data_IF_448757273669
#
_entry.id   IF_448757273669
#
_cell.length_a   1.000
_cell.length_b   1.000
_cell.length_c   1.000
_cell.angle_alpha   90.00
_cell.angle_beta   90.00
_cell.angle_gamma   90.00
#
_symmetry.space_group_name_H-M   'P 1'
#
loop_
_entity.id
_entity.type
_entity.pdbx_description
1 polymer ?
#
# COMPACT_ATOMS: atom_id res chain seq x y z
N UNK A 1 14.53 18.61 -1.39
CA UNK A 1 14.17 17.75 -0.50
C UNK A 1 14.25 16.27 -0.81
N UNK A 2 15.43 15.34 0.29
CA UNK A 2 15.81 14.53 -0.03
C UNK A 2 14.30 13.16 0.30
N UNK A 3 14.64 12.20 -0.39
CA UNK A 3 13.39 10.94 -0.10
C UNK A 3 12.89 11.44 1.10
N UNK A 4 14.09 11.09 2.24
CA UNK A 4 13.61 11.37 4.05
C UNK A 4 12.62 12.27 4.39
N UNK A 5 13.52 13.53 3.77
CA UNK A 5 13.01 15.11 4.52
C UNK A 5 10.93 14.90 3.51
N UNK A 6 11.24 13.98 2.39
CA UNK A 6 9.95 14.41 1.83
C UNK A 6 8.75 13.22 1.96
N UNK A 7 8.96 12.23 2.74
CA UNK A 7 7.90 11.41 3.95
C UNK A 7 8.19 11.53 5.11
N UNK A 8 9.11 12.45 5.50
CA UNK A 8 9.07 13.00 7.29
C UNK A 8 7.24 13.87 7.06
N UNK A 9 7.59 14.69 5.78
CA UNK A 9 6.65 15.62 5.91
C UNK A 9 5.03 15.27 5.36
N UNK A 10 5.48 14.21 4.51
CA UNK A 10 3.94 13.49 4.00
C UNK A 10 3.38 12.74 4.77
N UNK A 11 4.18 12.04 5.82
CA UNK A 11 3.62 11.37 7.19
C UNK A 11 2.83 12.39 8.28
N UNK A 12 2.77 13.13 8.58
CA UNK A 12 2.44 14.54 8.99
C UNK A 12 1.32 14.77 8.22
N UNK A 13 1.45 15.35 7.14
CA UNK A 13 0.46 15.55 6.00
C UNK A 13 -0.90 14.42 6.16
N UNK A 14 -0.05 13.44 6.03
CA UNK A 14 -1.47 12.07 5.97
C UNK A 14 -2.24 12.14 7.24
N UNK A 15 -1.44 11.97 8.17
CA UNK A 15 -2.10 11.89 9.63
C UNK A 15 -2.99 13.25 9.83
N UNK A 16 -2.49 14.47 9.43
CA UNK A 16 -3.54 15.52 9.32
C UNK A 16 -4.34 15.63 8.79
N UNK A 17 -4.55 14.83 7.53
CA UNK A 17 -5.81 15.01 6.67
C UNK A 17 -6.62 14.01 6.78
N UNK A 18 -6.30 12.90 7.26
CA UNK A 18 -7.24 11.37 8.20
C UNK A 18 -7.84 11.63 9.24
N UNK A 19 -6.84 12.11 10.63
CA UNK A 19 -7.25 12.00 11.67
C UNK A 19 -8.56 12.65 11.72
N UNK A 20 -9.51 12.52 13.34
CA UNK A 20 -10.50 12.65 13.60
C UNK A 20 -11.64 12.77 12.89
N UNK A 21 -11.27 12.36 11.12
CA UNK A 21 -12.64 11.58 10.42
C UNK A 21 -13.16 10.67 11.51
N UNK A 22 -14.89 10.35 10.61
CA UNK A 22 -15.38 9.39 11.03
C UNK A 22 -15.74 8.44 9.33
N UNK A 23 -15.20 8.15 8.44
CA UNK A 23 -15.24 8.29 6.96
C UNK A 23 -14.41 7.10 6.70
N UNK A 24 -14.44 5.78 6.62
CA UNK A 24 -13.04 4.93 6.28
C UNK A 24 -12.78 4.97 4.94
N UNK A 25 -13.49 4.80 4.01
CA UNK A 25 -13.81 5.03 2.64
C UNK A 25 -12.82 6.23 2.36
N UNK A 26 -13.49 6.68 2.43
CA UNK A 26 -12.80 8.34 2.18
C UNK A 26 -11.64 8.90 3.25
N UNK A 27 -11.22 8.53 4.12
CA UNK A 27 -9.74 8.28 4.63
C UNK A 27 -9.15 7.58 4.10
N UNK A 28 -9.23 6.60 3.56
CA UNK A 28 -8.40 5.70 2.80
C UNK A 28 -8.24 6.39 0.96
N UNK A 29 -9.43 6.95 0.51
CA UNK A 29 -9.28 7.75 -0.92
C UNK A 29 -7.98 8.71 -0.36
N UNK A 30 -8.23 9.43 0.20
CA UNK A 30 -7.71 10.99 0.56
C UNK A 30 -6.15 10.55 1.01
N UNK A 31 -5.99 9.90 1.71
CA UNK A 31 -4.17 9.12 1.91
C UNK A 31 -3.46 8.09 0.30
N UNK A 32 -4.69 7.40 -0.15
CA UNK A 32 -4.14 6.86 -1.51
C UNK A 32 -4.09 8.47 -2.14
N UNK A 33 -4.82 9.34 -2.21
CA UNK A 33 -4.25 9.97 -3.59
C UNK A 33 -3.09 11.22 -3.26
N UNK A 34 -3.24 11.53 -1.79
CA UNK A 34 -2.30 12.34 -1.31
C UNK A 34 -0.43 11.58 -1.24
N UNK A 35 -0.92 10.56 -1.41
CA UNK A 35 0.61 9.79 -1.03
C UNK A 35 0.60 9.70 -2.97
N UNK A 36 -0.20 9.03 -3.68
CA UNK A 36 -0.34 9.27 -5.21
C UNK A 36 0.48 10.39 -5.43
N UNK A 37 -0.39 11.68 -5.42
CA UNK A 37 0.69 12.99 -6.06
C UNK A 37 1.87 13.68 -5.10
N UNK A 38 2.20 13.03 -3.97
CA UNK A 38 2.79 13.93 -3.60
C UNK A 38 4.60 12.89 -4.32
N UNK A 39 4.24 11.46 -4.66
CA UNK A 39 5.37 11.02 -5.09
C UNK A 39 5.89 10.76 -6.35
N UNK A 40 4.34 10.44 -7.32
CA UNK A 40 3.95 10.30 -8.63
C UNK A 40 4.76 9.39 -8.90
N UNK A 41 3.78 7.88 -8.43
CA UNK A 41 3.84 6.70 -8.37
C UNK A 41 2.28 6.46 -9.47
N UNK A 42 2.70 5.36 -9.96
CA UNK A 42 1.81 4.84 -11.02
C UNK A 42 0.47 4.63 -10.78
N UNK A 43 0.68 3.47 -9.59
CA UNK A 43 -0.80 2.78 -8.97
C UNK A 43 0.03 2.98 -7.60
N UNK A 44 -1.18 3.28 -5.82
CA UNK A 44 -1.53 3.69 -5.05
C UNK A 44 -2.83 3.34 -4.40
N UNK A 45 -2.80 2.12 -3.50
CA UNK A 45 -4.07 2.05 -3.44
C UNK A 45 -4.06 0.86 -2.07
N UNK A 46 -5.02 0.35 -1.75
CA UNK A 46 -5.36 -0.26 -0.18
C UNK A 46 -6.38 -1.92 -0.95
N UNK A 47 -5.69 -2.74 -0.57
CA UNK A 47 -6.60 -3.95 -0.66
C UNK A 47 -7.06 -4.40 0.90
N UNK A 48 -7.95 -4.65 0.97
CA UNK A 48 -8.54 -5.03 2.74
C UNK A 48 -8.83 -6.34 2.29
N UNK A 49 -8.86 -7.15 3.71
CA UNK A 49 -8.94 -8.61 3.77
C UNK A 49 -10.42 -8.64 4.09
N UNK A 50 -10.77 -9.90 3.43
CA UNK A 50 -12.55 -10.00 3.96
C UNK A 50 -12.67 -12.07 3.38
N UNK A 51 -12.42 -12.62 4.52
CA UNK A 51 -12.36 -13.77 4.71
C UNK A 51 -11.18 -14.34 4.13
N UNK A 52 -10.88 -15.00 2.88
CA UNK A 52 -9.76 -15.42 2.23
C UNK A 52 -9.13 -14.89 1.85
N UNK A 53 -9.39 -13.87 1.41
CA UNK A 53 -8.94 -13.22 0.04
C UNK A 53 -8.80 -11.58 0.86
N UNK A 54 -8.33 -10.59 -0.27
CA UNK A 54 -7.74 -9.04 -0.09
C UNK A 54 -8.98 -8.91 -1.19
N UNK A 55 -9.92 -7.70 -0.87
CA UNK A 55 -10.78 -7.07 -1.87
C UNK A 55 -10.34 -5.10 -2.26
N UNK A 56 -10.28 -5.29 -3.61
CA UNK A 56 -9.73 -3.90 -3.59
C UNK A 56 -10.72 -3.04 -3.06
N UNK A 57 -9.95 -2.06 -2.42
CA UNK A 57 -10.39 -0.56 -1.47
C UNK A 57 -10.08 0.61 -2.36
N UNK A 58 -9.94 1.86 -2.04
CA UNK A 58 -9.34 3.01 -2.50
C UNK A 58 -8.37 2.98 -2.85
N UNK A 59 -8.43 3.58 -4.42
CA UNK A 59 -7.04 3.86 -4.71
C UNK A 59 -6.72 4.59 -5.95
N UNK A 60 -5.48 4.92 -6.22
CA UNK A 60 -5.86 6.14 -7.88
C UNK A 60 -4.93 5.16 -8.71
N UNK A 61 -4.97 5.56 -9.92
CA UNK A 61 -4.18 4.72 -11.62
C UNK A 61 -4.93 3.60 -11.73
N UNK A 62 -4.81 3.01 -12.72
CA UNK A 62 -5.65 2.50 -13.70
C UNK A 62 -6.30 1.02 -12.81
N UNK A 63 -7.08 0.84 -13.58
CA UNK A 63 -8.43 0.06 -13.13
C UNK A 63 -7.07 -1.74 -12.63
N UNK A 64 -7.18 -2.14 -11.23
CA UNK A 64 -6.94 -3.10 -10.76
C UNK A 64 -7.66 -4.01 -10.34
N UNK A 65 -7.50 -5.74 -10.38
CA UNK A 65 -8.03 -6.58 -10.06
C UNK A 65 -8.98 -6.23 -8.71
N UNK A 66 -10.11 -7.06 -8.52
CA UNK A 66 -10.79 -7.07 -7.45
C UNK A 66 -10.47 -7.62 -6.37
N UNK A 67 -10.24 -8.83 -6.75
CA UNK A 67 -9.48 -9.78 -5.95
C UNK A 67 -8.75 -10.56 -5.85
N UNK A 68 -7.79 -10.60 -4.48
CA UNK A 68 -6.12 -11.55 -4.52
C UNK A 68 -6.44 -12.49 -3.38
N UNK A 69 -6.70 -14.13 -3.73
CA UNK A 69 -6.34 -14.77 -2.85
C UNK A 69 -5.13 -14.41 -2.15
N UNK A 70 -5.20 -15.32 -0.72
CA UNK A 70 -4.22 -15.40 0.04
C UNK A 70 -2.78 -15.80 -0.26
N UNK A 71 -1.97 -15.91 -0.15
CA UNK A 71 -0.57 -16.13 -0.83
C UNK A 71 -0.34 -16.15 -2.04
N UNK A 72 -1.01 -15.25 -3.01
CA UNK A 72 -0.95 -15.18 -4.47
C UNK A 72 -0.89 -13.56 -4.55
N UNK A 73 0.51 -13.23 -5.41
CA UNK A 73 0.81 -12.16 -5.85
C UNK A 73 1.63 -11.75 -4.90
N UNK A 74 2.06 -10.79 -4.94
CA UNK A 74 2.81 -9.45 -3.69
C UNK A 74 1.99 -9.39 -3.16
N UNK A 75 0.80 -8.65 -3.26
CA UNK A 75 0.04 -8.33 -2.06
C UNK A 75 -0.58 -9.63 -1.47
N UNK A 76 -1.35 -10.73 -2.00
CA UNK A 76 -1.41 -11.85 -1.35
C UNK A 76 -0.12 -12.37 -0.32
N UNK A 77 0.95 -12.24 -0.43
CA UNK A 77 2.19 -13.13 -0.45
C UNK A 77 2.96 -12.45 1.26
N UNK A 78 2.68 -10.91 0.67
CA UNK A 78 2.91 -9.72 2.26
C UNK A 78 1.81 -9.75 3.32
N UNK A 79 0.59 -10.28 3.09
CA UNK A 79 -0.35 -10.70 3.81
C UNK A 79 0.11 -12.06 4.66
N UNK A 80 -0.10 -12.77 3.40
CA UNK A 80 0.51 -14.43 4.14
C UNK A 80 1.96 -14.54 5.15
N UNK A 81 2.55 -13.95 4.73
CA UNK A 81 3.79 -13.86 5.57
C UNK A 81 4.03 -12.72 6.77
N UNK A 82 2.93 -11.94 6.33
CA UNK A 82 3.06 -11.07 7.47
C UNK A 82 4.59 -10.11 7.35
N UNK A 83 4.51 -9.42 6.52
CA UNK A 83 5.85 -8.57 6.24
C UNK A 83 5.64 -7.65 5.12
N UNK A 84 6.48 -6.60 4.97
CA UNK A 84 6.48 -5.72 3.96
C UNK A 84 7.31 -6.37 2.75
N UNK A 85 6.76 -6.30 1.35
CA UNK A 85 7.53 -7.10 0.51
C UNK A 85 8.22 -5.43 -0.90
N UNK A 86 9.35 -5.33 -0.46
CA UNK A 86 9.93 -4.50 -1.68
C UNK A 86 10.26 -5.66 -3.07
N UNK A 87 9.61 -5.48 -4.13
CA UNK A 87 9.84 -6.03 -5.47
C UNK A 87 10.66 -5.61 -6.49
N UNK A 88 12.10 -5.40 -6.72
CA UNK A 88 12.47 -5.02 -7.75
C UNK A 88 12.16 -4.79 -9.22
N UNK A 89 11.73 -6.27 -9.52
CA UNK A 89 11.23 -6.59 -10.48
C UNK A 89 10.29 -7.71 -10.75
N UNK A 90 8.90 -7.44 -10.87
CA UNK A 90 8.01 -7.95 -10.47
C UNK A 90 7.74 -9.35 -11.47
N UNK A 91 8.31 -9.53 -12.24
CA UNK A 91 8.66 -10.54 -13.68
C UNK A 91 9.53 -11.30 -12.81
N UNK A 92 9.97 -11.19 -11.59
CA UNK A 92 11.00 -12.25 -11.30
C UNK A 92 10.75 -12.81 -9.61
N UNK A 93 9.01 -12.24 -9.48
CA UNK A 93 8.51 -12.60 -8.33
C UNK A 93 7.97 -13.73 -8.26
N UNK A 94 8.00 -15.15 -7.47
CA UNK A 94 7.51 -16.57 -8.03
C UNK A 94 6.11 -16.74 -8.02
N UNK A 95 5.48 -15.68 -7.56
CA UNK A 95 3.83 -16.07 -7.30
C UNK A 95 3.05 -14.56 -8.22
N UNK A 96 3.56 -13.94 -8.76
CA UNK A 96 3.22 -12.78 -9.44
C UNK A 96 2.07 -13.01 -9.90
N UNK A 97 0.86 -11.85 -10.15
CA UNK A 97 -0.38 -11.90 -10.46
C UNK A 97 -0.38 -10.58 -11.52
N UNK A 98 -0.19 -10.90 -12.89
CA UNK A 98 -0.35 -9.51 -13.82
C UNK A 98 -1.94 -8.82 -13.81
N UNK A 99 -2.12 -8.23 -12.78
CA UNK A 99 -3.18 -7.24 -12.73
C UNK A 99 -3.26 -6.43 -13.82
N UNK A 100 -1.77 -6.03 -13.94
CA UNK A 100 -1.47 -4.29 -14.83
C UNK A 100 -0.16 -5.19 -15.62
N UNK A 101 -0.20 -5.27 -16.89
CA UNK A 101 1.14 -5.37 -17.64
C UNK A 101 2.37 -4.64 -17.40
N UNK A 102 1.79 -2.90 -17.42
CA UNK A 102 2.78 -2.23 -16.84
C UNK A 102 4.04 -1.60 -15.53
N UNK A 103 2.80 -2.63 -14.64
CA UNK A 103 3.73 -2.54 -13.72
C UNK A 103 5.36 -3.25 -13.58
N UNK A 104 6.20 -2.62 -12.96
CA UNK A 104 7.50 -3.06 -12.86
C UNK A 104 8.30 -3.59 -11.80
N UNK A 105 7.72 -3.05 -11.09
CA UNK A 105 8.52 -3.06 -9.37
C UNK A 105 7.38 -2.41 -8.59
N UNK A 106 7.39 -2.76 -7.50
CA UNK A 106 6.37 -2.91 -6.30
C UNK A 106 6.63 -2.69 -4.65
N UNK A 107 5.92 -2.17 -4.02
CA UNK A 107 5.89 -2.48 -2.89
C UNK A 107 4.26 -2.35 -1.95
N UNK A 108 4.65 -3.40 -0.93
CA UNK A 108 3.61 -3.47 -0.57
C UNK A 108 3.76 -4.05 1.33
N UNK A 109 2.80 -3.16 2.24
CA UNK A 109 2.90 -3.23 3.23
C UNK A 109 1.88 -3.56 3.79
N UNK A 110 1.90 -4.75 5.21
CA UNK A 110 0.72 -5.37 5.63
C UNK A 110 0.02 -4.03 6.39
N UNK A 111 -1.61 -3.80 6.77
CA UNK A 111 -1.59 -3.14 7.88
C UNK A 111 -2.24 -3.75 8.63
N UNK A 112 -2.49 -3.75 10.14
CA UNK A 112 -2.26 -4.30 11.12
C UNK A 112 -3.62 -4.08 11.76
N UNK A 113 -4.11 -4.34 12.50
CA UNK A 113 -5.40 -3.83 14.15
C UNK A 113 -4.53 -3.77 15.25
N UNK A 114 -5.21 -3.12 15.77
CA UNK A 114 -4.61 -3.51 17.79
C UNK A 114 -4.53 -4.34 17.61
N UNK A 115 -4.83 -5.93 17.67
CA UNK A 115 -4.23 -7.09 17.92
C UNK A 115 -3.20 -7.93 17.03
N UNK A 116 -2.41 -7.10 15.98
CA UNK A 116 -1.09 -7.41 15.48
C UNK A 116 -2.60 -8.15 14.05
N UNK A 117 -3.51 -8.54 14.40
CA UNK A 117 -4.12 -9.06 12.90
C UNK A 117 -3.27 -8.58 11.64
N UNK A 118 -3.30 -8.87 10.32
CA UNK A 118 -3.50 -8.27 8.83
C UNK A 118 -4.98 -8.05 8.66
N UNK A 119 -5.32 -6.55 8.52
CA UNK A 119 -6.41 -6.31 7.87
C UNK A 119 -6.22 -5.46 6.44
N UNK A 120 -5.11 -5.83 5.87
CA UNK A 120 -5.73 -5.12 4.97
C UNK A 120 -3.92 -5.04 4.45
N UNK A 121 -4.22 -4.32 3.24
CA UNK A 121 -2.09 -3.79 2.36
C UNK A 121 -2.38 -2.83 1.67
N UNK A 122 -1.09 -1.94 1.99
CA UNK A 122 -0.79 -0.75 1.29
C UNK A 122 0.08 -1.47 0.15
N UNK A 123 -0.24 -0.93 -1.02
CA UNK A 123 0.01 -1.45 -2.55
C UNK A 123 0.61 -0.10 -3.18
N UNK A 124 1.56 -0.29 -3.39
CA UNK A 124 2.64 0.93 -4.65
C UNK A 124 2.68 0.16 -5.55
N UNK A 125 2.76 0.56 -7.14
CA UNK A 125 3.55 0.11 -8.29
C UNK A 125 3.77 1.01 -8.86
N UNK A 126 4.80 0.84 -9.83
CA UNK A 126 6.03 1.93 -10.50
C UNK A 126 6.00 1.08 -11.51
N UNK A 127 5.90 1.80 -12.86
CA UNK A 127 6.21 1.36 -14.32
C UNK A 127 7.69 1.05 -14.32
N UNK A 128 8.37 1.90 -13.30
CA UNK A 128 9.93 1.31 -13.80
C UNK A 128 10.65 0.57 -12.81
N UNK A 129 11.64 0.05 -13.39
CA UNK A 129 12.16 -0.88 -12.11
C UNK A 129 13.15 -0.21 -11.27
N UNK A 130 13.18 -1.01 -10.14
CA UNK A 130 13.40 -0.62 -8.94
C UNK A 130 13.49 0.71 -8.09
N UNK A 131 12.32 1.20 -8.16
CA UNK A 131 12.00 2.08 -7.46
C UNK A 131 11.60 2.20 -5.86
N UNK A 132 11.56 1.43 -5.72
CA UNK A 132 11.68 1.85 -3.99
C UNK A 132 12.59 0.86 -3.17
N UNK A 133 13.10 1.35 -2.06
CA UNK A 133 14.15 0.68 -1.09
C UNK A 133 13.85 0.38 0.06
N UNK A 134 14.80 0.72 1.00
CA UNK A 134 14.63 0.41 2.79
C UNK A 134 14.03 1.72 2.84
N UNK A 135 13.85 3.19 2.38
CA UNK A 135 13.39 4.12 2.74
C UNK A 135 12.03 4.29 2.75
N UNK A 136 11.70 3.86 1.68
CA UNK A 136 10.06 3.22 1.41
C UNK A 136 9.76 2.99 2.14
N UNK A 137 10.11 1.49 2.43
CA UNK A 137 9.79 0.60 3.35
C UNK A 137 9.59 1.05 4.90
N UNK A 138 10.56 1.67 5.50
CA UNK A 138 10.65 2.02 7.16
C UNK A 138 9.26 3.17 6.96
N UNK A 139 9.01 4.31 5.57
CA UNK A 139 8.24 5.54 6.10
C UNK A 139 6.96 4.90 5.45
N UNK A 140 6.95 4.20 4.49
CA UNK A 140 5.65 3.61 3.90
C UNK A 140 4.96 2.32 5.28
N UNK A 141 5.74 1.73 6.68
CA UNK A 141 5.33 1.48 7.37
C UNK A 141 5.08 2.07 8.30
N UNK A 142 5.76 3.42 8.16
CA UNK A 142 4.92 4.25 9.86
C UNK A 142 4.12 5.09 8.98
N UNK A 143 3.58 5.01 7.70
CA UNK A 143 2.40 5.70 7.34
C UNK A 143 1.42 4.70 7.33
N UNK A 144 1.41 3.54 7.35
CA UNK A 144 0.72 1.93 7.27
C UNK A 144 0.19 2.36 8.70
N UNK A 145 1.08 2.39 9.85
CA UNK A 145 0.82 2.72 11.38
C UNK A 145 -0.23 3.85 11.96
N UNK A 146 0.16 4.90 10.83
CA UNK A 146 -0.88 6.03 11.04
C UNK A 146 -1.89 5.73 10.61
N UNK A 147 -2.08 5.17 9.39
CA UNK A 147 -3.39 4.96 8.91
C UNK A 147 -4.63 4.01 9.89
N UNK A 148 -3.85 2.90 10.18
CA UNK A 148 -4.68 1.92 10.73
C UNK A 148 -4.70 2.99 12.80
N UNK A 149 -4.23 3.64 13.08
CA UNK A 149 -4.43 4.02 13.92
C UNK A 149 -5.85 5.13 13.97
N UNK A 150 -5.65 6.00 12.71
CA UNK A 150 -6.56 6.89 12.29
C UNK A 150 -8.17 6.30 12.25
N UNK A 151 -7.82 5.75 10.90
CA UNK A 151 -8.73 4.62 10.48
C UNK A 151 -9.47 3.56 10.95
N UNK A 152 -11.14 3.48 11.10
CA UNK A 152 -11.62 2.14 11.54
C UNK A 152 -12.25 1.37 10.37
N UNK A 153 -11.40 -0.02 10.35
CA UNK A 153 -11.57 -0.63 9.33
C UNK A 153 -11.08 -1.74 9.97
#
# INVERSE_FOLDING_TARGET
MDKNETYRLLAKQVESLIEGEDNPTGQLANAAALLHETMGWWWTGFYLVNGDQLQLGPFQGPVACYNIKRGRGVCGTAWDQDRTLVVPDVEQFPVHIACSSESRSEIVVPLHDSEGNVIGVLDIDSKDLATFDDVDAHWLEEIARIITRCVQL
#
